data_IF_951677196564
#
_entry.id   IF_951677196564
#
_cell.length_a   1.000
_cell.length_b   1.000
_cell.length_c   1.000
_cell.angle_alpha   90.00
_cell.angle_beta   90.00
_cell.angle_gamma   90.00
#
_symmetry.space_group_name_H-M   'P 1'
#
loop_
_entity.id
_entity.type
_entity.pdbx_description
1 polymer ?
#
# COMPACT_ATOMS: atom_id res chain seq x y z
N UNK A 1 19.19 -0.04 18.78
CA UNK A 1 19.19 -0.74 17.67
C UNK A 1 19.01 0.38 16.75
N UNK A 2 19.97 1.08 16.50
CA UNK A 2 19.64 2.48 15.27
C UNK A 2 18.64 1.70 14.13
N UNK A 3 17.29 2.43 14.78
CA UNK A 3 16.30 2.13 13.26
C UNK A 3 16.88 2.44 11.89
N UNK A 4 17.15 1.54 10.88
CA UNK A 4 17.99 1.85 9.94
C UNK A 4 17.39 3.02 8.81
N UNK A 5 17.05 3.77 8.62
CA UNK A 5 16.71 4.88 8.01
C UNK A 5 17.42 4.41 6.42
N UNK A 6 16.54 4.27 5.63
CA UNK A 6 16.99 3.79 4.35
C UNK A 6 16.73 5.00 3.52
N UNK A 7 17.78 5.21 2.91
CA UNK A 7 18.00 6.13 1.90
C UNK A 7 18.13 6.03 0.50
N UNK A 8 17.58 5.92 -0.78
CA UNK A 8 18.20 6.06 -1.80
C UNK A 8 18.30 7.78 -3.01
N UNK A 9 18.28 7.81 -3.81
CA UNK A 9 18.79 8.72 -4.62
C UNK A 9 18.19 8.34 -6.28
N UNK A 10 17.50 9.30 -6.60
CA UNK A 10 16.95 9.24 -8.00
C UNK A 10 16.93 10.35 -8.78
N UNK A 11 15.76 10.75 -9.57
CA UNK A 11 15.41 11.45 -10.07
C UNK A 11 13.84 12.00 -9.99
N UNK A 12 12.35 13.20 -9.24
CA UNK A 12 11.50 13.55 -9.51
C UNK A 12 10.90 14.37 -10.53
N UNK A 13 10.60 14.20 -11.72
CA UNK A 13 10.53 15.26 -12.55
C UNK A 13 11.59 15.94 -13.50
N UNK A 14 12.45 14.77 -12.84
CA UNK A 14 14.09 15.03 -14.43
C UNK A 14 14.79 15.74 -13.44
N UNK A 15 14.47 16.24 -11.58
CA UNK A 15 15.49 16.81 -10.99
C UNK A 15 16.04 15.90 -10.22
N UNK A 16 16.90 15.86 -9.35
CA UNK A 16 17.75 15.07 -8.53
C UNK A 16 17.10 15.43 -7.33
N UNK A 17 16.53 14.19 -6.90
CA UNK A 17 15.88 13.79 -5.52
C UNK A 17 16.28 12.87 -5.26
N UNK A 18 16.40 13.23 -3.38
CA UNK A 18 16.83 12.11 -2.30
C UNK A 18 15.42 11.42 -1.54
N UNK A 19 15.77 10.22 -1.47
CA UNK A 19 14.49 9.87 -0.82
C UNK A 19 14.75 9.13 0.53
N UNK A 20 14.08 9.35 1.28
CA UNK A 20 14.48 9.08 2.89
C UNK A 20 13.35 8.50 3.47
N UNK A 21 12.96 7.17 3.26
CA UNK A 21 12.24 6.35 4.70
C UNK A 21 12.55 6.74 5.82
N UNK A 22 11.77 7.44 7.02
CA UNK A 22 11.32 7.46 8.34
C UNK A 22 10.42 6.93 8.87
N UNK A 23 10.62 6.50 10.18
CA UNK A 23 9.51 6.03 10.97
C UNK A 23 8.10 5.91 10.31
N UNK A 24 7.39 6.82 9.82
CA UNK A 24 6.23 7.07 9.47
C UNK A 24 6.01 7.46 8.47
N UNK A 25 6.72 8.28 7.63
CA UNK A 25 6.66 8.98 6.29
C UNK A 25 8.11 8.74 5.51
N UNK A 26 7.52 8.90 4.11
CA UNK A 26 8.62 9.15 3.14
C UNK A 26 8.78 10.56 2.54
N UNK A 27 9.56 11.10 3.01
CA UNK A 27 10.44 11.82 2.69
C UNK A 27 11.45 12.01 1.65
N UNK A 28 10.60 13.13 0.29
CA UNK A 28 11.60 13.72 -0.83
C UNK A 28 12.14 14.72 -1.05
N UNK A 29 13.45 15.48 -0.95
CA UNK A 29 14.10 16.28 -1.80
C UNK A 29 14.13 16.73 -2.91
N UNK A 30 14.32 17.66 -3.33
CA UNK A 30 14.02 17.92 -4.33
C UNK A 30 16.00 18.98 -4.74
N UNK A 31 16.52 18.54 -5.75
CA UNK A 31 17.92 19.70 -5.77
C UNK A 31 18.53 20.13 -4.18
N UNK A 32 18.82 21.38 -3.99
CA UNK A 32 19.88 21.93 -3.13
C UNK A 32 19.25 21.76 -1.93
N UNK A 33 17.74 22.08 -1.69
CA UNK A 33 16.61 22.65 -0.86
C UNK A 33 16.70 21.85 0.43
N UNK A 34 16.79 22.80 1.56
CA UNK A 34 17.24 22.52 2.60
C UNK A 34 15.79 21.84 3.49
N UNK A 35 14.57 22.16 2.62
CA UNK A 35 13.60 21.72 2.90
C UNK A 35 12.91 20.69 2.37
N UNK A 36 12.61 19.39 2.77
CA UNK A 36 11.61 18.66 1.79
C UNK A 36 9.92 18.88 1.43
N UNK A 37 10.25 18.53 -0.06
CA UNK A 37 9.49 19.58 -1.19
C UNK A 37 7.91 18.21 -1.13
N UNK A 38 8.23 16.90 -0.83
CA UNK A 38 7.03 15.96 -0.37
C UNK A 38 7.86 15.29 1.06
N UNK A 39 6.42 15.45 1.87
CA UNK A 39 6.52 14.63 2.71
C UNK A 39 4.57 13.68 3.12
N UNK A 40 4.99 12.61 2.61
CA UNK A 40 4.22 11.57 2.30
C UNK A 40 3.91 10.54 3.38
N UNK A 41 2.76 10.53 4.73
CA UNK A 41 3.12 9.49 5.41
C UNK A 41 2.24 8.29 4.71
N UNK A 42 2.86 7.25 5.62
CA UNK A 42 2.74 5.88 4.56
C UNK A 42 1.36 5.90 4.81
N UNK A 43 0.28 5.66 5.91
CA UNK A 43 -1.29 5.32 5.56
C UNK A 43 -1.60 6.74 4.54
N UNK A 44 -0.78 7.18 3.76
CA UNK A 44 -1.80 7.85 2.19
C UNK A 44 -1.40 7.25 1.08
N UNK A 45 0.05 6.07 1.25
CA UNK A 45 0.04 5.66 0.34
C UNK A 45 -0.55 4.28 0.13
N UNK A 46 -1.18 4.47 -1.41
CA UNK A 46 -2.25 3.33 -1.68
C UNK A 46 -1.39 2.22 -2.02
N UNK A 47 -1.07 2.63 -3.04
CA UNK A 47 0.27 1.22 -4.10
C UNK A 47 1.58 1.99 -4.33
N UNK A 48 2.58 1.20 -4.22
CA UNK A 48 4.21 0.72 -4.64
C UNK A 48 4.48 0.01 -5.85
N UNK A 49 4.78 0.74 -6.65
CA UNK A 49 5.19 -0.44 -7.68
C UNK A 49 6.67 0.50 -8.57
N UNK A 50 7.71 -1.15 -8.70
CA UNK A 50 9.23 -1.30 -9.06
C UNK A 50 9.12 -1.99 -10.07
N UNK A 51 9.87 -1.16 -11.05
CA UNK A 51 10.37 -1.25 -12.82
C UNK A 51 12.13 -1.32 -12.55
N UNK A 52 12.52 -2.38 -12.64
CA UNK A 52 13.70 -2.58 -12.62
C UNK A 52 14.72 -2.78 -14.12
N UNK A 53 15.22 -1.48 -14.73
CA UNK A 53 16.12 -1.44 -15.92
C UNK A 53 17.08 -2.09 -15.72
N UNK A 54 18.33 -1.92 -16.67
CA UNK A 54 19.61 -2.59 -16.98
C UNK A 54 20.58 -2.13 -15.77
N UNK A 55 20.47 -0.93 -15.84
CA UNK A 55 21.65 0.22 -14.89
C UNK A 55 20.71 0.57 -13.74
N UNK A 56 19.51 0.89 -13.89
CA UNK A 56 18.56 2.01 -13.01
C UNK A 56 17.00 1.33 -13.27
N UNK A 57 16.44 1.76 -11.93
CA UNK A 57 15.43 1.18 -11.87
C UNK A 57 14.09 3.36 -11.70
N UNK A 58 12.58 2.56 -12.32
CA UNK A 58 11.32 3.59 -11.50
C UNK A 58 11.28 2.96 -10.24
N UNK A 59 10.47 4.20 -9.34
CA UNK A 59 9.53 3.43 -7.65
C UNK A 59 8.48 4.23 -8.38
N UNK A 60 7.45 3.98 -8.55
CA UNK A 60 6.13 4.58 -8.25
C UNK A 60 5.43 4.43 -6.91
N UNK A 61 5.10 5.65 -6.67
CA UNK A 61 4.22 5.59 -5.33
C UNK A 61 2.63 6.53 -5.60
N UNK A 62 2.09 5.43 -5.15
CA UNK A 62 0.65 6.11 -5.21
C UNK A 62 -0.19 7.15 -4.20
N UNK A 63 -0.78 8.33 -4.28
CA UNK A 63 -1.22 8.88 -3.14
C UNK A 63 -2.80 9.10 -3.09
N UNK A 64 -3.54 8.16 -2.99
CA UNK A 64 -5.24 8.13 -3.56
C UNK A 64 -4.94 8.42 -5.54
N UNK A 65 -5.29 9.82 -6.01
CA UNK A 65 -5.15 9.93 -6.87
C UNK A 65 -4.30 10.96 -7.70
N UNK A 66 -3.36 10.74 -6.69
CA UNK A 66 -1.82 11.53 -6.96
C UNK A 66 -0.92 10.47 -7.18
N UNK A 67 0.24 10.94 -7.54
CA UNK A 67 1.46 9.31 -8.07
C UNK A 67 2.68 10.27 -8.43
N UNK A 68 3.84 9.82 -7.52
CA UNK A 68 4.90 10.23 -7.75
C UNK A 68 6.09 9.22 -8.29
N UNK A 69 6.41 9.42 -9.28
CA UNK A 69 7.54 8.33 -10.18
C UNK A 69 8.69 9.40 -10.19
N UNK A 70 9.40 8.18 -9.65
CA UNK A 70 10.88 8.44 -9.35
C UNK A 70 11.61 7.10 -10.62
N UNK A 71 12.50 7.99 -10.98
CA UNK A 71 13.57 7.50 -12.39
C UNK A 71 14.84 7.89 -11.76
N UNK A 72 15.46 6.73 -12.24
CA UNK A 72 17.10 7.16 -12.33
C UNK A 72 17.85 6.28 -10.88
N UNK A 73 16.55 5.75 -9.78
CA UNK A 73 17.19 5.14 -8.88
C UNK A 73 18.18 4.25 -9.30
N UNK A 74 19.40 3.82 -8.77
CA UNK A 74 19.88 2.64 -9.18
C UNK A 74 19.71 1.40 -8.91
N UNK A 75 19.93 0.40 -9.56
CA UNK A 75 19.07 -0.56 -9.77
C UNK A 75 19.58 -1.74 -8.56
N UNK A 76 20.63 -1.31 -7.68
CA UNK A 76 20.87 -1.65 -6.48
C UNK A 76 19.74 -1.60 -5.68
N UNK A 77 18.98 -0.05 -5.50
CA UNK A 77 18.31 -0.01 -4.34
C UNK A 77 16.54 0.41 -4.72
N UNK A 78 16.66 0.13 -6.03
CA UNK A 78 15.30 0.15 -6.00
C UNK A 78 14.64 -0.98 -5.81
N UNK A 79 14.63 -1.96 -5.60
CA UNK A 79 13.96 -3.08 -5.32
C UNK A 79 13.94 -2.96 -3.70
N UNK A 80 14.97 -3.19 -3.05
CA UNK A 80 15.23 -2.78 -1.43
C UNK A 80 14.05 -2.00 -1.09
N UNK A 81 14.17 -0.96 -1.62
CA UNK A 81 13.47 0.84 -1.37
C UNK A 81 12.33 0.22 -1.33
N UNK A 82 11.82 -0.14 -2.57
CA UNK A 82 10.02 -0.82 -2.88
C UNK A 82 9.69 -1.86 -1.85
N UNK A 83 10.46 -2.58 -1.53
CA UNK A 83 9.98 -3.44 -0.49
C UNK A 83 10.00 -2.93 1.08
N UNK A 84 10.87 -2.16 0.89
CA UNK A 84 11.40 -1.15 2.51
C UNK A 84 9.64 -0.52 2.85
N UNK A 85 9.64 0.01 1.75
CA UNK A 85 8.44 1.42 1.46
C UNK A 85 6.79 0.54 1.69
N UNK A 86 6.97 -0.81 1.16
CA UNK A 86 5.73 -2.02 1.50
C UNK A 86 5.54 -2.16 2.52
N UNK A 87 7.07 -2.84 3.17
CA UNK A 87 7.12 -2.84 4.89
C UNK A 87 6.41 -1.99 5.54
N UNK A 88 6.65 -0.75 5.58
CA UNK A 88 6.54 0.57 6.56
C UNK A 88 5.29 0.76 6.12
N UNK A 89 4.15 0.92 4.81
CA UNK A 89 3.18 0.99 4.90
C UNK A 89 2.20 0.03 4.80
N UNK A 90 2.24 -0.74 5.01
CA UNK A 90 2.06 -2.50 5.40
C UNK A 90 1.74 -1.81 7.38
N UNK A 91 2.82 -1.14 7.80
CA UNK A 91 2.85 -1.02 9.09
C UNK A 91 2.27 0.12 9.86
N UNK A 92 2.37 1.02 8.55
CA UNK A 92 1.23 2.02 9.03
C UNK A 92 -0.62 2.03 8.77
N UNK A 93 -0.61 1.45 7.97
CA UNK A 93 -2.36 1.16 7.68
C UNK A 93 -2.69 0.71 9.34
N UNK A 94 -3.82 0.85 9.92
CA UNK A 94 -4.67 0.10 10.47
C UNK A 94 -5.28 -0.81 10.37
N UNK A 95 -4.51 -2.00 9.93
CA UNK A 95 -4.98 -3.48 9.45
C UNK A 95 -6.26 -3.73 8.67
N UNK A 96 -6.45 -3.32 7.41
CA UNK A 96 -7.62 -4.16 7.17
C UNK A 96 -6.93 -5.42 7.19
N UNK A 97 -7.14 -6.59 7.80
CA UNK A 97 -6.31 -7.82 7.75
C UNK A 97 -6.90 -8.63 5.94
N UNK A 98 -6.05 -8.47 4.94
CA UNK A 98 -6.27 -9.66 4.63
C UNK A 98 -6.18 -10.77 5.54
N UNK A 99 -6.27 -11.56 5.88
CA UNK A 99 -5.89 -12.82 6.44
C UNK A 99 -4.63 -13.06 6.45
N UNK A 100 -3.20 -13.05 7.15
CA UNK A 100 -2.19 -13.41 6.31
C UNK A 100 -1.98 -14.60 5.25
N UNK A 101 -3.30 -15.44 5.29
CA UNK A 101 -3.90 -16.53 5.95
C UNK A 101 -4.17 -16.13 7.56
N UNK A 102 -5.27 -15.57 7.37
CA UNK A 102 -5.85 -15.59 9.14
C UNK A 102 -5.69 -14.35 10.11
N UNK A 103 -7.00 -13.49 9.84
CA UNK A 103 -7.62 -12.56 11.29
C UNK A 103 -8.61 -11.85 11.74
N UNK A 104 -9.19 -11.19 10.70
CA UNK A 104 -10.56 -10.03 11.19
C UNK A 104 -11.79 -11.00 10.18
N UNK A 105 -12.34 -10.24 11.08
CA UNK A 105 -13.86 -11.15 10.88
C UNK A 105 -14.71 -10.10 10.76
N UNK A 106 -15.40 -10.30 9.20
CA UNK A 106 -15.83 -9.02 7.92
C UNK A 106 -17.28 -8.32 8.77
N UNK A 107 -17.31 -7.31 8.42
CA UNK A 107 -18.25 -6.45 8.73
C UNK A 107 -19.53 -6.77 8.37
N UNK A 108 -20.69 -6.64 8.79
CA UNK A 108 -21.99 -7.05 8.35
C UNK A 108 -22.10 -6.96 6.61
N UNK A 109 -22.15 -6.01 6.22
CA UNK A 109 -21.97 -5.39 4.56
C UNK A 109 -21.27 -6.35 3.83
N UNK A 110 -19.68 -6.91 4.50
CA UNK A 110 -18.89 -7.59 3.62
C UNK A 110 -19.29 -8.95 3.50
N UNK A 111 -19.43 -9.47 4.89
CA UNK A 111 -20.61 -10.94 5.04
C UNK A 111 -21.66 -11.19 4.31
N UNK A 112 -22.70 -9.84 4.34
CA UNK A 112 -23.60 -10.15 2.89
C UNK A 112 -22.98 -9.74 1.28
N UNK A 113 -22.01 -9.30 1.20
CA UNK A 113 -21.57 -9.89 -0.37
C UNK A 113 -21.03 -11.37 -0.29
N UNK A 114 -20.08 -11.63 1.07
CA UNK A 114 -19.92 -12.78 0.38
C UNK A 114 -21.08 -13.97 0.77
N UNK A 115 -21.96 -14.24 1.39
CA UNK A 115 -22.96 -14.63 1.24
C UNK A 115 -23.48 -14.86 -0.17
N UNK A 116 -23.33 -13.67 -1.11
CA UNK A 116 -24.35 -13.35 -2.26
C UNK A 116 -23.54 -14.33 -3.00
N UNK A 117 -22.06 -14.41 -3.38
CA UNK A 117 -21.42 -14.67 -3.50
C UNK A 117 -21.13 -16.26 -3.95
N UNK A 118 -22.01 -16.93 -2.34
CA UNK A 118 -21.55 -18.55 -2.28
C UNK A 118 -23.20 -18.79 -2.72
N UNK A 119 -23.79 -18.21 -2.77
CA UNK A 119 -25.27 -18.99 -3.49
C UNK A 119 -24.73 -18.38 -5.15
N UNK A 120 -24.54 -17.57 -5.60
CA UNK A 120 -23.81 -17.71 -7.09
C UNK A 120 -23.18 -18.78 -7.24
N UNK A 121 -22.08 -18.90 -6.64
CA UNK A 121 -21.48 -20.68 -6.91
C UNK A 121 -22.14 -21.78 -6.73
N UNK A 122 -23.57 -21.73 -6.44
CA UNK A 122 -24.25 -22.65 -5.90
C UNK A 122 -23.88 -23.71 -4.98
N UNK A 123 -23.09 -23.30 -3.99
CA UNK A 123 -22.73 -23.73 -2.58
C UNK A 123 -24.10 -23.58 -1.63
N UNK A 124 -25.04 -22.66 -1.79
CA UNK A 124 -25.68 -22.41 -0.89
C UNK A 124 -27.23 -22.48 -1.57
N UNK A 125 -28.18 -23.26 -1.16
CA UNK A 125 -29.71 -23.42 -1.51
C UNK A 125 -30.23 -21.67 -1.85
N UNK A 126 -31.34 -21.34 -2.49
CA UNK A 126 -31.94 -20.30 -2.17
C UNK A 126 -32.49 -19.95 -1.01
N UNK A 127 -32.87 -20.75 -0.07
CA UNK A 127 -33.92 -20.85 1.09
C UNK A 127 -32.99 -20.64 1.93
N UNK A 128 -31.56 -21.51 2.04
CA UNK A 128 -30.59 -21.04 2.98
C UNK A 128 -29.80 -19.49 2.92
N UNK A 129 -29.71 -19.20 1.51
CA UNK A 129 -28.95 -17.70 1.69
C UNK A 129 -29.84 -16.76 2.32
N UNK A 130 -31.27 -16.67 2.31
CA UNK A 130 -32.13 -15.86 2.94
C UNK A 130 -32.46 -16.01 3.98
N UNK A 131 -32.19 -17.12 4.88
CA UNK A 131 -32.36 -17.29 5.96
C UNK A 131 -31.15 -16.55 6.55
N UNK A 132 -29.47 -16.57 6.62
CA UNK A 132 -28.96 -16.08 6.49
C UNK A 132 -28.65 -14.84 6.62
N UNK A 133 -29.01 -14.39 5.12
CA UNK A 133 -29.46 -12.53 4.76
C UNK A 133 -30.31 -11.86 6.11
N UNK A 134 -31.09 -12.63 6.36
CA UNK A 134 -32.36 -12.31 7.48
C UNK A 134 -31.65 -12.28 8.55
N UNK A 135 -30.82 -13.25 9.04
CA UNK A 135 -29.98 -13.09 11.02
C UNK A 135 -28.58 -11.71 10.46
N UNK A 136 -28.38 -11.56 9.34
CA UNK A 136 -27.45 -10.79 9.18
C UNK A 136 -27.73 -9.28 8.80
N UNK A 137 -29.08 -9.17 8.19
CA UNK A 137 -29.85 -7.63 8.35
C UNK A 137 -30.33 -7.22 9.49
N UNK A 138 -30.99 -8.32 10.40
CA UNK A 138 -31.34 -8.40 11.89
C UNK A 138 -30.72 -8.15 12.84
N UNK A 139 -28.89 -8.03 12.62
CA UNK A 139 -27.72 -7.68 13.28
C UNK A 139 -27.24 -5.99 12.86
N UNK A 140 -27.47 -5.75 12.44
CA UNK A 140 -27.47 -3.98 11.83
C UNK A 140 -28.22 -3.11 12.46
#
# INVERSE_FOLDING_TARGET
>A
MDEESRTATGSLDGMPAHLELTDERLVVRIGDEAVPRHDVPFHRITQVEEQVGLMTGYLTVSIGEDRLVFSRIPKADVRPMADALRTLVARAEPAPDEPPAEGHAPTPLEELERLARLRDAGVLSPAEFDEAKRKLLDRL
#
